data_IF_405632653406
#
_entry.id   IF_405632653406
#
_cell.length_a   1.000
_cell.length_b   1.000
_cell.length_c   1.000
_cell.angle_alpha   90.00
_cell.angle_beta   90.00
_cell.angle_gamma   90.00
#
_symmetry.space_group_name_H-M   'P 1'
#
loop_
_entity.id
_entity.type
_entity.pdbx_description
1 polymer ?
#
# COMPACT_ATOMS: atom_id res chain seq x y z
N UNK A 1 -21.92 -36.10 8.05
CA UNK A 1 -21.85 -34.68 8.75
C UNK A 1 -20.91 -34.23 7.89
N UNK A 2 -21.21 -33.04 6.87
CA UNK A 2 -20.09 -32.17 7.09
C UNK A 2 -20.98 -31.28 6.07
N UNK A 3 -22.27 -30.88 6.63
CA UNK A 3 -23.34 -29.80 5.94
C UNK A 3 -22.98 -28.12 6.43
N UNK A 4 -21.62 -27.63 6.93
CA UNK A 4 -21.20 -26.87 7.13
C UNK A 4 -20.13 -26.26 6.78
N UNK A 5 -19.53 -27.15 5.94
CA UNK A 5 -18.72 -26.40 4.95
C UNK A 5 -18.60 -25.66 3.79
N UNK A 6 -19.90 -26.09 3.22
CA UNK A 6 -20.08 -25.03 1.97
C UNK A 6 -21.13 -24.05 2.53
N UNK A 7 -21.53 -24.11 3.74
CA UNK A 7 -22.44 -22.43 4.56
C UNK A 7 -21.14 -21.81 4.82
N UNK A 8 -19.93 -21.80 5.51
CA UNK A 8 -18.96 -21.27 5.73
C UNK A 8 -18.20 -20.79 4.51
N UNK A 9 -18.01 -21.65 3.76
CA UNK A 9 -17.11 -21.16 2.34
C UNK A 9 -18.14 -19.92 2.30
N UNK A 10 -19.68 -19.79 1.83
CA UNK A 10 -20.62 -18.66 1.23
C UNK A 10 -20.41 -17.59 2.32
N UNK A 11 -20.33 -17.66 3.71
CA UNK A 11 -19.92 -16.79 4.51
C UNK A 11 -19.21 -15.66 4.35
N UNK A 12 -17.73 -16.71 4.33
CA UNK A 12 -15.95 -16.33 4.37
C UNK A 12 -16.48 -15.03 2.69
N UNK A 13 -16.98 -15.77 2.08
CA UNK A 13 -16.99 -15.53 0.26
C UNK A 13 -17.81 -13.85 0.57
N UNK A 14 -18.70 -13.66 0.95
CA UNK A 14 -19.81 -13.15 1.47
C UNK A 14 -19.18 -11.89 2.25
N UNK A 15 -18.54 -11.85 3.41
CA UNK A 15 -17.87 -11.19 4.13
C UNK A 15 -16.96 -10.41 3.39
N UNK A 16 -16.06 -11.16 2.56
CA UNK A 16 -14.71 -10.96 1.65
C UNK A 16 -15.48 -9.82 0.81
N UNK A 17 -16.34 -10.13 -0.02
CA UNK A 17 -17.29 -8.81 -1.12
C UNK A 17 -17.67 -7.78 -0.29
N UNK A 18 -18.13 -7.84 1.10
CA UNK A 18 -18.42 -6.81 1.65
C UNK A 18 -17.43 -5.63 2.17
N UNK A 19 -16.28 -6.38 2.48
CA UNK A 19 -14.70 -5.92 2.92
C UNK A 19 -14.14 -5.07 1.18
N UNK A 20 -14.99 -5.77 0.77
CA UNK A 20 -14.32 -5.19 -1.23
C UNK A 20 -14.47 -4.09 -1.83
N UNK A 21 -15.92 -3.37 -0.79
CA UNK A 21 -16.92 -2.73 -1.11
C UNK A 21 -16.37 -1.10 -0.65
N UNK A 22 -15.73 -1.24 0.46
CA UNK A 22 -15.28 -0.04 1.07
C UNK A 22 -13.40 0.15 0.03
N UNK A 23 -12.88 -0.64 0.56
CA UNK A 23 -12.05 -0.60 -0.48
C UNK A 23 -11.74 0.15 -1.62
N UNK A 24 -12.72 -0.15 -2.81
CA UNK A 24 -12.99 0.04 -3.76
C UNK A 24 -13.90 1.49 -4.20
N UNK A 25 -14.51 1.86 -3.13
CA UNK A 25 -15.75 2.65 -2.42
C UNK A 25 -14.54 3.38 -1.82
N UNK A 26 -13.44 3.45 -1.41
CA UNK A 26 -12.21 4.62 -0.77
C UNK A 26 -11.54 4.69 -1.80
N UNK A 27 -10.86 3.60 -2.72
CA UNK A 27 -9.87 4.11 -3.70
C UNK A 27 -10.82 4.74 -4.91
N UNK A 28 -12.19 4.87 -5.42
CA UNK A 28 -12.99 5.71 -6.21
C UNK A 28 -13.18 6.92 -5.41
N UNK A 29 -13.61 7.36 -3.84
CA UNK A 29 -13.91 8.23 -3.64
C UNK A 29 -12.44 9.18 -3.37
N UNK A 30 -11.49 8.38 -2.50
CA UNK A 30 -10.35 9.05 -3.53
C UNK A 30 -9.78 9.71 -4.99
N UNK A 31 -10.75 8.90 -6.08
CA UNK A 31 -10.08 9.21 -7.21
C UNK A 31 -11.37 10.63 -7.62
N UNK A 32 -12.87 10.47 -7.08
CA UNK A 32 -13.47 11.40 -7.41
C UNK A 32 -13.24 12.81 -6.56
N UNK A 33 -12.98 12.93 -5.31
CA UNK A 33 -12.33 13.88 -4.97
C UNK A 33 -11.02 14.48 -4.79
N UNK A 34 -10.36 13.31 -6.67
CA UNK A 34 -9.35 13.95 -7.03
C UNK A 34 -9.28 15.11 -8.53
N UNK A 35 -10.56 15.36 -8.45
CA UNK A 35 -10.90 16.14 -9.61
C UNK A 35 -9.54 17.53 -9.44
N UNK A 36 -8.97 17.41 -8.64
CA UNK A 36 -7.77 19.20 -7.83
C UNK A 36 -6.53 18.14 -7.25
N UNK A 37 -6.38 16.89 -7.10
CA UNK A 37 -5.23 16.20 -6.76
C UNK A 37 -4.80 15.16 -6.95
N UNK A 38 -4.56 15.07 -8.52
CA UNK A 38 -4.23 13.98 -8.92
C UNK A 38 -2.30 13.97 -9.03
N UNK A 39 -2.35 13.79 -7.78
CA UNK A 39 -0.54 13.77 -8.24
C UNK A 39 0.04 12.21 -8.01
N UNK A 40 -0.56 10.64 -8.29
CA UNK A 40 0.41 10.11 -8.88
C UNK A 40 -0.50 8.78 -9.37
N UNK A 41 -1.08 9.28 -10.32
CA UNK A 41 -2.02 8.00 -10.74
C UNK A 41 -1.69 6.71 -10.96
N UNK A 42 -0.51 6.90 -10.79
CA UNK A 42 0.19 5.43 -10.85
C UNK A 42 0.08 4.79 -9.77
N UNK A 43 0.09 5.73 -8.90
CA UNK A 43 0.16 4.10 -7.24
C UNK A 43 -1.79 4.20 -7.14
N UNK A 44 -2.58 4.68 -7.42
CA UNK A 44 -4.16 4.45 -7.53
C UNK A 44 -4.40 3.06 -8.04
N UNK A 45 -4.39 3.01 -9.48
CA UNK A 45 -4.44 1.84 -10.29
C UNK A 45 -3.70 0.59 -9.58
N UNK A 46 -3.02 0.30 -9.04
CA UNK A 46 -2.67 -1.19 -8.33
C UNK A 46 -3.67 -1.12 -7.28
N UNK A 47 -4.16 -0.30 -6.38
CA UNK A 47 -5.29 -0.29 -5.20
C UNK A 47 -6.81 -0.65 -5.96
N UNK A 48 -7.03 0.07 -7.29
CA UNK A 48 -8.41 -0.24 -7.68
C UNK A 48 -8.30 -1.67 -8.34
N UNK A 49 -7.56 -2.21 -9.30
CA UNK A 49 -7.04 -3.32 -9.75
C UNK A 49 -6.97 -4.50 -8.52
N UNK A 50 -6.66 -4.50 -7.64
CA UNK A 50 -6.58 -5.69 -6.51
C UNK A 50 -8.05 -5.27 -5.52
N UNK A 51 -9.05 -4.30 -5.35
CA UNK A 51 -10.01 -4.17 -5.08
C UNK A 51 -11.02 -4.73 -6.34
N UNK A 52 -11.36 -4.58 -7.10
CA UNK A 52 -11.39 -5.23 -8.71
C UNK A 52 -11.57 -6.46 -8.64
N UNK A 53 -10.51 -7.49 -8.89
CA UNK A 53 -10.21 -8.93 -8.48
C UNK A 53 -11.01 -9.19 -7.00
N UNK A 54 -10.88 -8.55 -6.10
CA UNK A 54 -11.29 -9.08 -4.87
C UNK A 54 -13.11 -9.36 -5.20
N UNK A 55 -13.33 -8.01 -5.68
CA UNK A 55 -14.85 -8.08 -6.09
C UNK A 55 -15.49 -9.59 -6.93
N UNK A 56 -15.02 -9.90 -8.08
CA UNK A 56 -14.57 -10.25 -8.93
C UNK A 56 -14.74 -12.02 -8.52
N UNK A 57 -13.64 -12.21 -7.65
CA UNK A 57 -13.22 -13.31 -6.69
C UNK A 57 -14.02 -13.58 -5.85
N UNK A 58 -14.97 -12.59 -4.89
CA UNK A 58 -16.10 -12.98 -3.88
C UNK A 58 -17.14 -13.36 -4.51
N UNK A 59 -17.55 -12.58 -5.76
CA UNK A 59 -18.94 -12.79 -7.03
C UNK A 59 -18.63 -14.24 -7.08
N UNK A 60 -17.46 -14.64 -7.87
CA UNK A 60 -17.77 -16.41 -8.27
C UNK A 60 -17.87 -16.95 -6.79
N UNK A 61 -16.99 -17.06 -5.92
CA UNK A 61 -17.24 -18.12 -4.45
C UNK A 61 -18.71 -17.68 -4.02
N UNK A 62 -19.25 -16.82 -3.73
CA UNK A 62 -20.64 -17.14 -3.44
C UNK A 62 -21.55 -17.64 -4.39
N UNK A 63 -21.58 -17.15 -5.54
CA UNK A 63 -22.30 -18.22 -7.08
C UNK A 63 -22.14 -19.72 -6.27
N UNK A 64 -20.69 -19.98 -6.68
CA UNK A 64 -19.84 -21.25 -6.49
C UNK A 64 -20.78 -22.23 -5.20
N UNK A 65 -20.64 -21.28 -3.87
CA UNK A 65 -21.52 -21.97 -3.06
C UNK A 65 -23.48 -22.11 -3.38
N UNK A 66 -23.66 -21.49 -3.97
CA UNK A 66 -25.21 -21.22 -3.88
C UNK A 66 -25.96 -22.45 -4.84
N UNK A 67 -25.10 -22.26 -6.07
CA UNK A 67 -25.45 -23.20 -7.00
C UNK A 67 -25.08 -24.89 -6.70
N UNK A 68 -24.40 -25.26 -6.18
CA UNK A 68 -23.45 -26.37 -5.80
C UNK A 68 -23.38 -27.33 -7.37
N UNK A 69 -22.92 -26.70 -8.20
CA UNK A 69 -22.83 -26.88 -9.70
C UNK A 69 -21.17 -27.34 -9.96
N UNK A 70 -20.43 -28.53 -10.15
CA UNK A 70 -19.17 -28.90 -9.96
C UNK A 70 -18.54 -28.12 -10.88
N UNK A 71 -19.22 -27.78 -12.41
CA UNK A 71 -18.56 -27.06 -13.14
C UNK A 71 -18.27 -25.78 -12.94
N UNK A 72 -19.16 -24.71 -11.83
CA UNK A 72 -18.90 -23.76 -11.67
C UNK A 72 -17.76 -23.41 -10.66
N UNK A 73 -17.57 -24.54 -9.50
CA UNK A 73 -16.92 -24.65 -8.58
C UNK A 73 -15.50 -25.15 -8.74
N UNK A 74 -15.01 -25.72 -10.19
CA UNK A 74 -14.03 -25.94 -11.23
C UNK A 74 -13.31 -24.66 -11.62
N UNK A 75 -14.22 -23.66 -12.40
CA UNK A 75 -14.20 -22.66 -12.52
C UNK A 75 -13.68 -21.36 -11.69
N UNK A 76 -14.22 -21.71 -10.69
CA UNK A 76 -13.60 -20.63 -9.41
C UNK A 76 -12.19 -21.04 -8.97
N UNK A 77 -11.92 -22.35 -8.22
CA UNK A 77 -10.96 -22.26 -8.42
C UNK A 77 -9.65 -22.45 -9.28
N UNK A 78 -9.92 -22.83 -10.37
CA UNK A 78 -9.04 -22.07 -11.94
C UNK A 78 -8.84 -20.66 -11.72
N UNK A 79 -9.66 -19.70 -11.74
CA UNK A 79 -9.49 -18.29 -11.54
C UNK A 79 -9.07 -17.50 -9.86
N UNK A 80 -9.65 -18.50 -9.02
CA UNK A 80 -8.35 -18.19 -7.66
C UNK A 80 -7.11 -18.77 -8.16
N UNK A 81 -6.74 -19.26 -8.44
CA UNK A 81 -5.37 -20.16 -8.61
C UNK A 81 -4.67 -18.95 -9.60
N UNK A 82 -5.06 -18.50 -10.12
CA UNK A 82 -4.20 -17.15 -11.44
C UNK A 82 -4.67 -15.82 -10.74
N UNK A 83 -5.25 -15.66 -9.26
CA UNK A 83 -5.30 -14.34 -8.54
C UNK A 83 -4.27 -14.26 -7.32
N UNK A 84 -3.73 -15.67 -7.08
CA UNK A 84 -2.80 -16.32 -5.96
C UNK A 84 -1.00 -16.11 -6.59
N UNK A 85 -1.49 -16.42 -8.06
CA UNK A 85 -0.09 -16.25 -8.66
C UNK A 85 0.31 -14.76 -8.97
N UNK A 86 -0.90 -13.74 -9.54
CA UNK A 86 -1.00 -12.31 -9.37
C UNK A 86 -0.29 -11.43 -8.37
N UNK A 87 -1.06 -11.83 -7.40
CA UNK A 87 -1.13 -11.53 -6.08
C UNK A 87 0.53 -11.42 -5.63
N UNK A 88 0.91 -12.73 -5.54
CA UNK A 88 2.54 -13.01 -5.26
C UNK A 88 3.39 -12.79 -6.39
N UNK A 89 2.97 -12.51 -7.55
CA UNK A 89 4.21 -11.65 -8.29
C UNK A 89 3.58 -10.46 -7.76
N UNK A 90 3.05 -9.17 -7.77
CA UNK A 90 2.78 -8.03 -6.90
C UNK A 90 3.36 -7.68 -5.91
N UNK A 91 3.75 -8.84 -4.88
CA UNK A 91 4.70 -8.93 -3.48
C UNK A 91 5.37 -9.07 -3.94
N UNK A 92 6.48 -9.78 -4.89
CA UNK A 92 8.09 -10.17 -5.53
C UNK A 92 8.57 -8.73 -6.15
N UNK A 93 7.20 -7.95 -6.75
CA UNK A 93 7.40 -6.88 -7.69
C UNK A 93 7.91 -5.38 -6.75
N UNK A 94 6.99 -5.50 -5.90
CA UNK A 94 6.68 -4.24 -4.54
C UNK A 94 7.60 -4.28 -4.09
N UNK A 95 8.51 -5.41 -3.45
CA UNK A 95 9.00 -5.68 -2.35
C UNK A 95 10.73 -5.36 -3.28
N UNK A 96 11.04 -5.81 -4.65
CA UNK A 96 11.88 -5.99 -5.28
C UNK A 96 12.59 -4.52 -6.09
N UNK A 97 10.86 -3.38 -6.23
CA UNK A 97 11.59 -2.06 -6.73
C UNK A 97 11.57 -1.10 -5.47
N UNK A 98 11.05 -1.48 -4.08
CA UNK A 98 11.21 -1.23 -3.06
C UNK A 98 12.41 -1.38 -1.73
N UNK A 99 13.77 -2.17 -2.49
CA UNK A 99 14.58 -2.72 -1.79
C UNK A 99 15.30 -1.38 -1.50
N UNK A 100 15.71 -0.90 -2.23
CA UNK A 100 16.91 0.25 -2.27
C UNK A 100 16.50 1.47 -1.96
N UNK A 101 17.66 2.00 -1.40
CA UNK A 101 17.37 3.69 -0.88
C UNK A 101 16.62 3.89 0.18
N UNK A 102 17.07 4.50 1.50
CA UNK A 102 16.68 4.85 2.48
C UNK A 102 17.01 6.50 2.72
N UNK A 103 16.12 7.25 3.68
CA UNK A 103 16.44 8.53 4.16
C UNK A 103 17.63 8.30 5.38
N UNK A 104 18.66 9.48 4.86
CA UNK A 104 19.73 9.56 5.78
C UNK A 104 19.25 10.26 6.78
N UNK A 105 19.93 9.71 8.26
CA UNK A 105 19.53 10.32 9.19
C UNK A 105 20.87 11.81 9.24
N UNK A 106 20.25 12.86 9.80
CA UNK A 106 21.08 13.75 10.23
C UNK A 106 21.11 14.12 11.68
N UNK A 107 22.35 14.40 12.28
CA UNK A 107 22.60 14.40 13.25
C UNK A 107 21.62 16.08 14.22
N UNK A 108 21.47 16.02 14.87
CA UNK A 108 19.90 17.12 15.48
C UNK A 108 19.33 17.56 14.74
N UNK A 109 18.80 16.27 13.88
CA UNK A 109 17.65 16.67 13.48
C UNK A 109 16.73 14.91 13.63
N UNK A 110 14.90 15.28 13.18
CA UNK A 110 14.01 14.18 13.69
C UNK A 110 14.12 13.59 12.56
N UNK A 111 14.14 14.50 11.37
CA UNK A 111 13.05 14.18 10.44
C UNK A 111 14.69 13.55 9.54
N UNK A 112 14.64 12.57 8.46
CA UNK A 112 15.46 12.04 7.70
C UNK A 112 15.52 13.19 6.00
N UNK A 113 17.03 12.78 5.40
CA UNK A 113 17.09 13.32 4.35
C UNK A 113 16.81 12.61 2.74
N UNK A 114 16.76 13.11 1.83
CA UNK A 114 16.27 11.97 0.81
C UNK A 114 17.35 12.41 -0.69
N UNK A 115 18.43 11.58 -0.90
CA UNK A 115 19.31 11.86 -1.97
C UNK A 115 18.59 11.17 -2.81
N UNK A 116 18.49 11.58 -4.66
CA UNK A 116 18.36 10.37 -5.39
C UNK A 116 18.99 9.69 -5.86
N UNK A 117 20.74 9.17 -5.61
CA UNK A 117 21.62 8.92 -5.33
C UNK A 117 21.39 7.30 -4.60
N UNK A 118 20.99 7.38 -3.38
CA UNK A 118 20.33 6.44 -2.51
C UNK A 118 19.16 5.57 -3.04
N UNK A 119 18.58 5.91 -3.98
CA UNK A 119 17.61 5.04 -4.93
C UNK A 119 18.35 4.49 -6.25
N UNK A 120 17.41 3.55 -6.77
CA UNK A 120 18.44 3.02 -7.75
C UNK A 120 16.96 1.70 -7.93
N UNK A 121 17.53 1.59 -9.92
CA UNK A 121 16.43 0.65 -10.64
C UNK A 121 15.32 1.30 -11.31
N UNK A 122 14.30 0.60 -11.74
CA UNK A 122 13.65 1.62 -12.56
C UNK A 122 12.50 2.23 -12.22
N UNK A 123 12.13 2.39 -11.02
CA UNK A 123 11.63 3.23 -10.18
C UNK A 123 12.07 5.03 -9.93
N UNK A 124 13.29 4.72 -10.06
CA UNK A 124 14.49 6.10 -10.17
C UNK A 124 14.02 6.80 -11.09
N UNK A 125 14.56 5.75 -11.96
CA UNK A 125 14.68 6.15 -13.16
C UNK A 125 13.07 6.54 -13.92
N UNK A 126 12.31 6.22 -13.85
CA UNK A 126 11.00 6.52 -13.90
C UNK A 126 10.29 8.17 -13.46
N UNK A 127 10.95 8.20 -12.19
CA UNK A 127 10.71 9.49 -11.59
C UNK A 127 11.68 10.54 -11.76
N UNK A 128 12.61 10.48 -12.29
CA UNK A 128 14.00 11.31 -12.46
C UNK A 128 13.52 11.70 -14.44
N UNK A 129 12.89 11.23 -14.93
CA UNK A 129 12.25 10.93 -16.22
C UNK A 129 11.75 12.62 -16.60
N UNK A 130 12.22 13.89 -17.23
CA UNK A 130 11.60 15.21 -16.63
C UNK A 130 10.17 14.91 -17.44
N UNK A 131 10.02 14.23 -18.16
CA UNK A 131 8.66 14.81 -18.49
C UNK A 131 7.16 14.10 -17.69
N UNK A 132 7.55 12.97 -17.11
CA UNK A 132 6.74 12.34 -16.08
C UNK A 132 6.86 13.31 -14.76
N UNK A 133 8.00 14.11 -14.64
CA UNK A 133 8.60 14.67 -13.41
C UNK A 133 7.65 16.39 -13.61
N UNK A 134 7.20 16.77 -15.00
CA UNK A 134 6.84 17.87 -14.55
C UNK A 134 5.64 17.54 -14.28
N UNK A 135 4.48 16.82 -14.58
CA UNK A 135 3.05 16.29 -14.34
C UNK A 135 3.16 15.92 -12.73
N UNK A 136 4.29 15.17 -12.27
CA UNK A 136 3.97 14.80 -10.35
C UNK A 136 4.15 16.44 -9.99
N UNK A 137 5.38 17.11 -10.51
CA UNK A 137 5.72 18.22 -9.57
C UNK A 137 4.96 19.54 -9.78
N UNK A 138 3.95 19.64 -10.93
CA UNK A 138 2.58 20.41 -11.01
C UNK A 138 1.60 19.77 -10.10
N UNK A 139 1.27 18.48 -10.47
CA UNK A 139 0.84 18.48 -9.16
C UNK A 139 1.08 18.92 -8.07
N UNK A 140 2.46 18.15 -7.19
CA UNK A 140 2.20 18.50 -5.61
C UNK A 140 2.42 19.77 -5.46
N UNK A 141 2.48 21.01 -6.22
CA UNK A 141 2.24 22.37 -6.20
C UNK A 141 0.67 22.99 -5.71
N UNK A 142 0.11 22.41 -6.44
CA UNK A 142 -1.86 22.41 -7.04
C UNK A 142 -2.48 21.73 -5.87
N UNK A 143 -1.60 20.63 -5.24
CA UNK A 143 -2.25 19.98 -4.48
C UNK A 143 -2.40 20.80 -2.92
N UNK A 144 -0.96 21.61 -2.98
CA UNK A 144 -0.49 22.67 -1.95
C UNK A 144 0.36 20.99 -0.94
N UNK A 145 1.12 20.26 -1.10
CA UNK A 145 1.98 19.49 -0.55
C UNK A 145 2.79 19.95 0.47
N UNK A 146 2.85 21.55 0.40
CA UNK A 146 4.04 21.85 1.82
C UNK A 146 3.24 22.83 2.51
N UNK A 147 1.44 23.13 2.11
CA UNK A 147 0.83 23.80 3.25
C UNK A 147 0.64 23.24 4.60
N UNK A 148 1.17 21.91 4.85
CA UNK A 148 1.69 21.35 6.63
C UNK A 148 2.99 21.87 6.96
N UNK A 149 3.27 22.49 6.06
CA UNK A 149 4.41 23.30 7.00
C UNK A 149 4.56 24.47 7.86
N UNK A 150 2.87 25.02 7.10
CA UNK A 150 3.05 26.76 8.20
C UNK A 150 2.06 25.58 9.45
N UNK A 151 2.93 25.73 10.45
CA UNK A 151 2.20 25.58 11.43
C UNK A 151 2.89 26.71 12.73
N UNK A 152 1.21 27.40 13.62
CA UNK A 152 2.26 28.26 14.86
C UNK A 152 2.22 27.31 15.85
N UNK A 153 3.25 27.52 16.63
CA UNK A 153 3.75 27.06 17.90
C UNK A 153 2.56 27.45 18.96
N UNK A 154 2.25 26.97 19.99
CA UNK A 154 1.65 27.55 20.98
C UNK A 154 2.84 27.65 22.10
N UNK A 155 2.89 28.67 22.62
CA UNK A 155 3.98 28.94 23.56
C UNK A 155 3.69 28.47 24.75
N UNK A 156 4.31 28.01 25.58
CA UNK A 156 3.68 27.31 26.87
C UNK A 156 3.82 28.02 27.95
N UNK A 157 4.40 29.62 28.32
CA UNK A 157 4.50 29.86 29.02
C UNK A 157 3.36 31.24 29.01
N UNK A 158 3.14 31.79 27.36
CA UNK A 158 2.19 32.49 27.31
C UNK A 158 0.89 32.06 26.88
N UNK A 159 0.65 31.10 26.22
CA UNK A 159 -0.70 30.58 26.04
C UNK A 159 -1.12 30.45 23.94
N UNK A 160 0.07 31.64 23.88
CA UNK A 160 -0.12 32.21 22.74
C UNK A 160 0.33 31.88 21.01
N UNK A 161 -0.31 31.68 19.84
CA UNK A 161 0.18 31.06 18.93
C UNK A 161 1.41 32.36 18.46
N UNK A 162 2.54 31.28 18.47
CA UNK A 162 3.64 31.91 17.98
C UNK A 162 4.46 31.44 16.95
N UNK A 163 5.31 32.41 15.73
CA UNK A 163 6.05 31.25 14.79
C UNK A 163 7.29 30.47 15.24
N UNK A 164 6.80 29.24 14.68
CA UNK A 164 7.94 27.91 15.36
C UNK A 164 9.40 28.64 15.35
N UNK A 165 9.97 28.34 16.76
CA UNK A 165 11.25 28.37 16.61
C UNK A 165 12.31 26.99 15.91
N UNK A 166 13.66 27.79 15.51
CA UNK A 166 14.24 26.18 14.66
C UNK A 166 14.51 25.19 15.37
N UNK A 167 14.66 25.25 16.65
CA UNK A 167 14.31 24.08 17.67
C UNK A 167 13.70 23.08 17.57
N UNK A 168 12.39 23.81 17.50
CA UNK A 168 10.90 23.23 17.32
C UNK A 168 10.68 22.76 15.82
N UNK A 169 11.67 23.27 15.02
CA UNK A 169 11.12 22.45 13.61
C UNK A 169 12.39 21.28 13.78
N UNK A 170 13.49 21.45 13.88
CA UNK A 170 13.58 20.05 13.91
C UNK A 170 13.89 18.98 14.22
N UNK A 171 13.00 19.57 15.76
CA UNK A 171 12.26 18.10 16.21
C UNK A 171 11.17 17.51 15.91
N UNK A 172 10.62 18.19 14.61
CA UNK A 172 9.08 17.81 13.70
C UNK A 172 9.54 16.75 13.21
N UNK A 173 8.61 15.67 12.64
CA UNK A 173 8.33 14.21 12.11
C UNK A 173 7.83 14.78 10.72
N UNK A 174 8.80 14.91 9.88
CA UNK A 174 8.55 15.38 8.58
C UNK A 174 7.83 14.17 7.49
N UNK A 175 6.92 14.71 6.53
CA UNK A 175 6.90 13.31 5.97
C UNK A 175 7.85 13.20 4.34
N UNK A 176 8.21 12.62 3.93
CA UNK A 176 9.08 12.55 3.00
C UNK A 176 9.37 13.47 1.76
N UNK A 177 8.07 13.87 1.69
CA UNK A 177 7.01 14.86 0.57
C UNK A 177 8.13 16.57 1.13
N UNK A 178 7.46 16.52 2.64
CA UNK A 178 7.88 17.56 3.38
C UNK A 178 9.39 18.18 3.31
N UNK A 179 9.80 16.88 4.04
CA UNK A 179 11.59 17.08 4.15
C UNK A 179 12.59 16.81 2.68
N UNK A 180 11.64 16.75 1.42
CA UNK A 180 12.52 16.66 0.07
C UNK A 180 12.44 17.74 -1.00
N UNK A 181 11.03 18.67 -0.42
CA UNK A 181 10.42 19.27 -1.27
C UNK A 181 9.95 21.10 -0.83
N UNK A 182 9.84 20.97 0.62
CA UNK A 182 9.27 21.98 1.19
C UNK A 182 10.41 22.87 1.75
N UNK A 183 11.79 22.34 1.79
CA UNK A 183 13.04 22.96 2.75
C UNK A 183 13.98 22.54 1.53
N UNK A 184 15.02 23.26 2.04
CA UNK A 184 16.44 23.06 1.08
C UNK A 184 16.78 22.51 2.00
N UNK A 185 18.34 21.75 1.24
CA UNK A 185 18.80 19.91 1.82
C UNK A 185 19.74 21.18 2.66
N UNK A 186 19.79 20.30 3.54
CA UNK A 186 20.75 20.16 5.22
C UNK A 186 22.58 20.79 4.61
N UNK A 187 22.56 19.99 3.53
CA UNK A 187 24.47 20.42 2.62
C UNK A 187 24.29 21.89 2.00
N UNK A 188 23.13 22.59 1.83
CA UNK A 188 23.38 24.01 1.40
C UNK A 188 23.70 25.03 2.64
N UNK A 189 23.43 24.60 3.59
CA UNK A 189 23.72 25.79 5.07
C UNK A 189 22.89 26.61 4.84
N UNK A 190 21.46 26.25 4.49
CA UNK A 190 20.97 27.65 4.68
C UNK A 190 19.80 27.63 6.42
N UNK A 191 19.40 29.15 7.21
CA UNK A 191 18.95 29.09 7.84
C UNK A 191 17.27 29.24 7.88
N UNK A 192 16.85 28.32 9.36
CA UNK A 192 15.43 28.71 8.99
C UNK A 192 14.82 29.73 9.47
N UNK A 193 13.97 30.48 8.75
CA UNK A 193 13.44 32.06 9.38
C UNK A 193 11.68 31.94 9.56
N UNK A 194 11.03 31.15 8.72
CA UNK A 194 9.55 30.44 9.27
C UNK A 194 8.81 30.12 7.93
N UNK A 195 8.20 28.43 8.66
CA UNK A 195 7.60 27.87 7.45
C UNK A 195 8.59 27.37 6.33
N UNK A 196 8.10 27.94 5.10
CA UNK A 196 8.90 27.67 3.83
C UNK A 196 10.30 28.69 3.73
N UNK A 197 10.37 29.69 4.33
CA UNK A 197 11.09 30.42 3.92
C UNK A 197 12.66 30.11 4.78
N UNK A 198 13.57 30.13 3.85
CA UNK A 198 15.14 29.92 4.30
C UNK A 198 15.43 30.96 3.67
N UNK A 199 16.68 31.77 4.90
CA UNK A 199 18.09 32.36 4.16
C UNK A 199 19.68 31.72 4.05
N UNK A 200 20.07 31.91 3.30
CA UNK A 200 21.68 31.64 3.01
C UNK A 200 22.33 31.94 4.38
N UNK A 201 23.50 31.55 4.43
CA UNK A 201 23.92 31.51 5.78
C UNK A 201 25.63 32.42 5.52
N UNK A 202 25.89 33.14 5.01
CA UNK A 202 27.07 33.79 4.22
C UNK A 202 28.25 33.47 4.54
N UNK A 203 28.48 32.47 6.37
CA UNK A 203 29.22 32.34 7.09
C UNK A 203 29.68 31.13 7.26
N UNK A 204 28.73 30.45 6.32
CA UNK A 204 28.95 28.87 6.91
C UNK A 204 28.93 27.80 5.08
N UNK A 205 30.83 27.70 4.67
CA UNK A 205 30.53 27.41 3.21
C UNK A 205 29.47 26.23 3.17
N UNK A 206 29.34 26.06 1.99
CA UNK A 206 28.25 24.75 1.62
C UNK A 206 28.88 23.83 1.34
N UNK A 207 28.47 22.51 2.32
CA UNK A 207 29.28 21.09 2.55
C UNK A 207 29.92 20.58 1.47
N UNK A 208 29.05 20.76 0.59
CA UNK A 208 29.04 19.95 -0.61
C UNK A 208 28.35 21.11 -1.94
N UNK A 209 28.94 20.64 -3.11
CA UNK A 209 28.90 20.67 -4.23
C UNK A 209 27.20 20.06 -5.07
N UNK A 210 26.34 20.37 -4.01
CA UNK A 210 25.09 20.03 -4.32
C UNK A 210 24.43 20.47 -5.53
N UNK A 211 23.89 20.49 -5.90
CA UNK A 211 23.17 21.24 -7.20
C UNK A 211 22.06 22.03 -6.98
N UNK A 212 20.96 20.83 -6.09
CA UNK A 212 19.83 21.50 -5.54
C UNK A 212 19.63 22.73 -4.57
N UNK A 213 21.12 23.18 -4.17
CA UNK A 213 21.33 24.67 -3.12
C UNK A 213 21.07 25.73 -4.28
N UNK A 214 21.01 25.23 -5.71
CA UNK A 214 20.88 26.69 -6.36
C UNK A 214 19.38 26.79 -7.40
N UNK A 215 19.01 25.24 -7.19
CA UNK A 215 17.64 25.32 -7.32
C UNK A 215 16.36 25.34 -6.48
N UNK A 216 17.18 26.04 -5.36
CA UNK A 216 16.03 25.93 -4.01
C UNK A 216 15.11 27.71 -4.70
N UNK A 217 14.42 28.06 -3.97
CA UNK A 217 13.73 29.01 -3.79
C UNK A 217 12.41 29.21 -2.90
N UNK A 218 12.42 30.70 -2.52
CA UNK A 218 11.57 31.11 -1.03
C UNK A 218 10.30 31.28 -1.69
N UNK A 219 9.56 31.19 -3.28
CA UNK A 219 8.77 30.86 -3.69
C UNK A 219 7.61 30.17 -3.41
N UNK A 220 6.68 29.64 -2.99
CA UNK A 220 5.79 28.95 -2.78
C UNK A 220 5.30 28.22 -3.68
N UNK A 221 5.29 28.60 -5.15
CA UNK A 221 5.01 27.83 -6.70
C UNK A 221 6.27 27.18 -7.20
N UNK A 222 7.77 27.93 -6.53
CA UNK A 222 8.66 26.58 -6.88
C UNK A 222 9.32 25.98 -5.87
N UNK A 223 9.56 26.39 -5.04
CA UNK A 223 10.17 25.88 -3.81
C UNK A 223 11.66 25.03 -3.79
N UNK A 224 11.66 23.71 -3.43
CA UNK A 224 12.68 22.21 -3.97
C UNK A 224 11.56 21.80 -5.17
N UNK A 225 10.97 22.48 -5.87
CA UNK A 225 10.07 21.01 -6.56
C UNK A 225 10.98 20.65 -7.83
N UNK A 226 12.07 21.48 -8.49
CA UNK A 226 12.77 21.33 -9.24
C UNK A 226 14.26 20.66 -8.64
N UNK A 227 14.10 20.15 -7.23
CA UNK A 227 15.27 19.12 -6.68
C UNK A 227 15.51 17.75 -6.92
N UNK A 228 16.14 16.92 -6.66
CA UNK A 228 16.52 15.55 -6.78
C UNK A 228 16.42 15.08 -5.50
N UNK A 229 16.41 16.34 -4.28
CA UNK A 229 16.12 15.88 -2.81
C UNK A 229 14.10 15.93 -3.04
N UNK A 230 13.72 16.55 -3.72
CA UNK A 230 12.57 16.14 -3.92
C UNK A 230 11.51 14.87 -4.39
N UNK A 231 12.39 15.02 -5.94
CA UNK A 231 12.16 13.64 -6.38
C UNK A 231 12.21 12.50 -5.77
N UNK A 232 13.27 12.17 -4.25
CA UNK A 232 14.04 11.29 -3.57
C UNK A 232 12.82 11.38 -2.76
N UNK A 233 12.51 12.29 -1.94
CA UNK A 233 11.23 12.17 -1.13
C UNK A 233 10.00 11.81 -1.59
N UNK A 234 9.76 11.73 -2.97
CA UNK A 234 8.38 11.26 -3.39
C UNK A 234 8.67 9.64 -4.05
N UNK A 235 9.98 9.33 -3.91
CA UNK A 235 10.22 7.76 -4.35
C UNK A 235 10.63 7.30 -2.39
N UNK A 236 10.78 7.96 -1.94
CA UNK A 236 11.04 7.13 -0.31
C UNK A 236 9.04 7.26 -0.07
N UNK A 237 8.41 8.45 -0.46
CA UNK A 237 7.31 8.33 0.05
C UNK A 237 6.39 7.48 -0.60
N UNK A 238 6.31 7.16 -1.89
CA UNK A 238 5.97 5.57 -2.62
C UNK A 238 6.18 4.76 -1.99
N UNK A 239 8.02 4.65 -1.66
CA UNK A 239 8.31 3.17 -1.01
C UNK A 239 7.60 2.54 -0.06
N UNK A 240 7.12 3.80 1.15
CA UNK A 240 6.65 3.38 2.31
C UNK A 240 5.18 3.09 2.23
N UNK A 241 3.97 3.55 0.84
CA UNK A 241 3.14 3.19 0.83
C UNK A 241 3.05 1.92 -0.27
N UNK A 242 4.10 1.94 -0.84
CA UNK A 242 3.70 0.52 -1.75
C UNK A 242 4.64 -0.77 -0.63
N UNK A 243 5.02 -0.64 -0.05
CA UNK A 243 5.38 -1.94 1.36
C UNK A 243 3.95 -1.91 2.46
N UNK A 244 3.82 -0.75 2.88
CA UNK A 244 2.28 -1.02 3.43
C UNK A 244 1.01 -2.05 2.64
N UNK A 245 0.95 -1.16 1.81
CA UNK A 245 0.27 -2.16 0.40
C UNK A 245 0.56 -3.53 0.30
N UNK A 246 1.76 -4.22 0.14
CA UNK A 246 2.44 -5.32 0.30
C UNK A 246 2.46 -5.97 1.15
N UNK A 247 2.35 -5.52 2.77
CA UNK A 247 2.25 -6.05 3.81
C UNK A 247 0.50 -6.36 3.99
N UNK A 248 -0.51 -5.53 3.65
CA UNK A 248 -1.78 -5.42 3.41
C UNK A 248 -1.48 -7.06 2.61
N UNK A 249 -1.34 -7.25 1.45
CA UNK A 249 -1.87 -8.04 0.34
C UNK A 249 -1.22 -9.10 0.77
N UNK A 250 0.04 -9.29 1.91
CA UNK A 250 0.34 -10.47 2.46
C UNK A 250 -0.99 -11.37 3.16
N UNK A 251 -1.76 -10.42 4.21
CA UNK A 251 -2.19 -10.58 4.82
C UNK A 251 -4.13 -11.51 3.59
N UNK A 252 -4.25 -10.76 2.98
CA UNK A 252 -4.95 -11.35 2.19
C UNK A 252 -4.80 -12.70 1.42
N UNK A 253 -3.68 -12.87 1.03
CA UNK A 253 -3.32 -13.64 0.75
C UNK A 253 -3.08 -15.15 0.91
N UNK A 254 -2.89 -15.15 2.60
CA UNK A 254 -2.77 -16.11 3.59
C UNK A 254 -4.64 -16.21 3.64
N UNK A 255 -5.33 -15.45 3.65
CA UNK A 255 -6.62 -15.52 3.49
C UNK A 255 -7.39 -16.38 2.66
N UNK A 256 -6.65 -16.04 1.26
CA UNK A 256 -7.23 -16.43 0.06
C UNK A 256 -6.74 -18.25 0.23
N UNK A 257 -5.26 -18.11 0.09
CA UNK A 257 -5.04 -19.64 0.75
C UNK A 257 -5.43 -20.15 1.20
N UNK A 258 -6.14 -20.06 2.23
CA UNK A 258 -7.37 -20.72 3.28
C UNK A 258 -8.39 -20.76 2.62
N UNK A 259 -9.20 -19.93 2.34
CA UNK A 259 -10.02 -20.60 0.95
C UNK A 259 -9.65 -21.38 -0.06
N UNK A 260 -9.08 -21.40 -0.56
CA UNK A 260 -8.23 -21.77 -1.66
C UNK A 260 -8.43 -23.78 -1.48
N UNK A 261 -7.85 -23.91 -0.29
CA UNK A 261 -7.70 -25.66 -0.08
C UNK A 261 -9.45 -25.78 0.78
N UNK A 262 -9.96 -25.12 1.37
CA UNK A 262 -11.28 -25.65 1.91
C UNK A 262 -12.02 -25.65 0.33
N UNK A 263 -12.10 -24.83 -0.48
CA UNK A 263 -12.72 -25.16 -2.07
C UNK A 263 -12.12 -26.24 -2.24
N UNK A 264 -10.93 -26.47 -2.06
CA UNK A 264 -10.27 -27.43 -3.33
C UNK A 264 -11.13 -29.25 -2.51
N UNK A 265 -10.82 -28.94 -0.96
CA UNK A 265 -11.44 -29.97 0.04
C UNK A 265 -13.22 -30.50 -0.66
N UNK A 266 -13.28 -29.63 -0.76
CA UNK A 266 -14.89 -29.39 -0.93
C UNK A 266 -15.33 -29.80 -2.50
N UNK A 267 -14.71 -29.14 -3.22
CA UNK A 267 -14.56 -30.10 -4.73
C UNK A 267 -14.17 -31.75 -4.76
N UNK A 268 -12.97 -32.07 -4.04
CA UNK A 268 -12.53 -33.60 -4.12
C UNK A 268 -13.96 -34.25 -2.94
N UNK A 269 -14.40 -33.87 -2.07
CA UNK A 269 -15.75 -34.23 -1.52
C UNK A 269 -17.00 -34.62 -1.67
N UNK A 270 -17.47 -33.03 -3.00
CA UNK A 270 -18.68 -33.49 -3.62
C UNK A 270 -18.46 -34.83 -5.22
N UNK A 271 -17.00 -34.44 -5.49
CA UNK A 271 -16.81 -35.60 -6.53
C UNK A 271 -16.49 -36.81 -5.86
N UNK A 272 -16.52 -37.82 -5.14
CA UNK A 272 -16.67 -38.67 -4.02
C UNK A 272 -18.02 -38.79 -4.27
N UNK A 273 -19.10 -38.28 -4.00
CA UNK A 273 -19.91 -38.47 -3.31
C UNK A 273 -20.51 -38.89 -4.62
N UNK A 274 -20.49 -38.03 -6.06
CA UNK A 274 -20.62 -38.42 -7.47
C UNK A 274 -19.94 -39.83 -8.05
N UNK A 275 -19.09 -39.86 -7.89
CA UNK A 275 -18.28 -41.33 -8.48
C UNK A 275 -18.71 -42.76 -7.72
N UNK A 276 -19.56 -42.75 -6.65
CA UNK A 276 -20.12 -44.16 -5.39
C UNK A 276 -19.57 -44.73 -5.20
N UNK A 277 -18.24 -44.33 -4.66
CA UNK A 277 -17.45 -45.24 -3.61
C UNK A 277 -18.33 -45.50 -2.48
N UNK A 278 -18.66 -46.92 -2.31
CA UNK A 278 -19.56 -47.58 -1.57
C UNK A 278 -18.53 -47.01 -0.35
N UNK A 279 -19.42 -46.29 0.80
CA UNK A 279 -19.27 -45.98 2.04
C UNK A 279 -18.79 -46.85 2.96
N UNK A 280 -17.67 -47.11 3.00
CA UNK A 280 -17.54 -48.27 3.87
C UNK A 280 -18.63 -48.91 4.40
N UNK A 281 -19.09 -49.86 4.61
CA UNK A 281 -20.00 -50.38 5.11
C UNK A 281 -19.35 -50.49 6.44
N UNK A 282 -20.31 -50.46 7.57
CA UNK A 282 -20.24 -50.35 8.64
C UNK A 282 -20.39 -51.58 9.30
N UNK A 283 -19.77 -52.80 9.18
CA UNK A 283 -19.75 -54.28 9.17
C UNK A 283 -20.52 -54.87 10.49
N UNK A 284 -21.92 -54.32 10.46
CA UNK A 284 -22.52 -55.09 11.84
C UNK A 284 -22.51 -56.63 11.48
N UNK A 285 -21.49 -57.27 12.87
CA UNK A 285 -22.06 -58.63 12.74
C UNK A 285 -23.06 -58.64 13.45
N UNK A 286 -23.78 -59.27 13.03
CA UNK A 286 -25.19 -59.57 14.09
C UNK A 286 -25.09 -61.36 14.01
N UNK A 287 -24.44 -61.34 15.67
CA UNK A 287 -24.08 -62.29 16.21
C UNK A 287 -25.79 -63.40 16.83
N UNK A 288 -25.55 -64.20 15.79
CA UNK A 288 -27.20 -65.08 16.06
C UNK A 288 -26.66 -65.62 17.53
N UNK A 289 -27.43 -65.80 18.22
CA UNK A 289 -27.87 -66.64 19.20
C UNK A 289 -27.67 -67.93 19.15
N UNK A 290 -27.29 -68.70 19.54
CA UNK A 290 -27.39 -70.51 19.48
C UNK A 290 -28.08 -70.93 20.42
N UNK A 291 -29.81 -71.55 19.64
CA UNK A 291 -30.93 -72.29 20.15
C UNK A 291 -30.22 -73.28 20.91
N UNK A 292 -30.17 -73.13 22.42
CA UNK A 292 -30.39 -74.37 23.39
C UNK A 292 -31.46 -75.04 22.85
N UNK A 293 -31.13 -76.76 22.74
CA UNK A 293 -31.77 -77.47 22.82
C UNK A 293 -31.40 -78.44 24.10
N UNK A 294 -32.70 -78.64 24.94
CA UNK A 294 -32.54 -79.48 26.00
C UNK A 294 -32.30 -80.84 25.87
#
# INVERSE_FOLDING_TARGET
MLRGGTSVLGIINFITFLISIPILGGGIWLASRANSTDCIRFLQWPIIVVGLVLMVISLMGFAGACYRQTWLLRLYLFAMFFVVLALLFFIVFAFAVTDRGDGQVVMNRRFPEYQLSDFSGWLRDRVADPQYWATISACLRDGHACAGMRRLARDPNTGMLVPETPAMFYGRNLSPIQSGCCKPPTSCAFTYMNETYWTQNPGVPTVTNDPDCSRWSNDQQMLCFQCDSCKAGVLAGIKKTWRKVAILNIVVLIILVIVYVAGCAAFRNAKRIENDEPIGMARMTKSHPSRFQF
#
